data_IF_763263799736
#
_entry.id   IF_763263799736
#
_cell.length_a   1.000
_cell.length_b   1.000
_cell.length_c   1.000
_cell.angle_alpha   90.00
_cell.angle_beta   90.00
_cell.angle_gamma   90.00
#
_symmetry.space_group_name_H-M   'P 1'
#
loop_
_entity.id
_entity.type
_entity.pdbx_description
1 polymer ?
#
# COMPACT_ATOMS: atom_id res chain seq x y z
N UNK A 1 10.63 -6.23 -8.22
CA UNK A 1 10.62 -5.86 -6.48
C UNK A 1 9.85 -4.52 -6.67
N UNK A 2 8.81 -4.88 -5.88
CA UNK A 2 7.53 -3.53 -5.53
C UNK A 2 7.46 -3.12 -4.65
N UNK A 3 6.79 -1.92 -4.86
CA UNK A 3 6.73 -1.06 -3.77
C UNK A 3 5.37 -0.84 -2.62
N UNK A 4 5.31 -0.69 -1.43
CA UNK A 4 4.07 -0.79 -0.65
C UNK A 4 3.17 0.82 -1.35
N UNK A 5 2.28 0.89 -1.94
CA UNK A 5 1.88 1.89 -2.06
C UNK A 5 1.63 3.11 -0.97
N UNK A 6 1.71 2.86 -0.02
CA UNK A 6 1.44 3.70 1.50
C UNK A 6 2.63 3.89 2.32
N UNK A 7 3.13 3.03 1.89
CA UNK A 7 4.49 3.34 2.97
C UNK A 7 5.99 3.54 2.18
N UNK A 8 6.10 3.41 1.60
CA UNK A 8 7.24 3.00 -0.31
C UNK A 8 7.85 1.98 0.06
N UNK A 9 8.05 1.27 1.29
CA UNK A 9 8.64 0.17 1.64
C UNK A 9 8.81 -0.85 0.15
N UNK A 10 10.34 -1.21 0.28
CA UNK A 10 10.03 -2.12 -0.98
C UNK A 10 9.62 -3.97 -0.34
N UNK A 11 8.99 -4.52 -1.47
CA UNK A 11 8.00 -5.72 -0.86
C UNK A 11 8.47 -6.56 -2.17
N UNK A 12 8.53 -7.87 -2.07
CA UNK A 12 8.81 -8.75 -2.91
C UNK A 12 7.53 -9.41 -3.14
N UNK A 13 6.77 -9.51 -4.69
CA UNK A 13 5.59 -9.72 -5.02
C UNK A 13 4.64 -10.78 -4.59
N UNK A 14 6.29 -11.92 -4.78
CA UNK A 14 6.00 -13.29 -4.11
C UNK A 14 5.54 -13.84 -2.75
N UNK A 15 5.81 -12.78 -2.07
CA UNK A 15 5.61 -12.93 -0.47
C UNK A 15 4.56 -12.33 -0.28
N UNK A 16 4.77 -10.72 -0.48
CA UNK A 16 3.78 -9.50 -0.14
C UNK A 16 2.29 -9.64 -0.32
N UNK A 17 1.45 -8.62 0.54
CA UNK A 17 0.26 -8.92 0.93
C UNK A 17 0.24 -8.40 -0.48
N UNK A 18 -1.06 -9.26 -1.83
CA UNK A 18 -1.63 -8.52 -2.59
C UNK A 18 -2.98 -8.32 -2.47
N UNK A 19 -3.65 -7.09 -3.05
CA UNK A 19 -4.58 -6.95 -2.99
C UNK A 19 -5.12 -6.44 -4.20
N UNK A 20 -6.32 -6.62 -5.28
CA UNK A 20 -7.03 -6.49 -5.95
C UNK A 20 -8.00 -4.90 -6.14
N UNK A 21 -7.52 -3.80 -6.70
CA UNK A 21 -8.22 -2.72 -6.72
C UNK A 21 -8.03 -1.83 -8.00
N UNK A 22 -9.44 -1.88 -8.36
CA UNK A 22 -9.91 -1.22 -9.66
C UNK A 22 -9.04 -2.16 -11.12
N UNK A 23 -9.32 -3.05 -11.06
CA UNK A 23 -8.25 -4.06 -11.66
C UNK A 23 -6.73 -4.01 -11.73
N UNK A 24 -6.20 -3.45 -10.87
CA UNK A 24 -4.62 -3.30 -10.51
C UNK A 24 -4.32 -4.27 -8.86
N UNK A 25 -3.32 -4.84 -9.31
CA UNK A 25 -3.00 -5.70 -8.61
C UNK A 25 -2.03 -4.81 -7.38
N UNK A 26 -2.41 -4.39 -6.32
CA UNK A 26 -1.37 -3.72 -5.45
C UNK A 26 -0.50 -4.74 -4.55
N UNK A 27 0.10 -4.30 -4.16
CA UNK A 27 1.20 -5.00 -2.91
C UNK A 27 1.75 -4.21 -1.79
N UNK A 28 1.17 -4.85 -0.65
CA UNK A 28 1.56 -4.12 0.91
C UNK A 28 2.51 -4.93 1.54
N UNK A 29 3.25 -4.43 2.33
CA UNK A 29 4.34 -4.64 3.48
C UNK A 29 3.83 -4.90 4.46
N UNK A 30 1.99 -4.73 4.51
CA UNK A 30 1.81 -5.90 5.87
C UNK A 30 0.28 -5.78 5.59
N UNK A 31 -0.65 -6.07 6.74
CA UNK A 31 -2.33 -6.18 6.57
C UNK A 31 -2.80 -4.63 6.74
N UNK A 32 -1.89 -3.64 8.26
CA UNK A 32 -2.12 -2.71 8.35
C UNK A 32 -1.94 -2.05 6.93
N UNK A 33 -1.03 -1.40 6.17
CA UNK A 33 -0.94 -0.54 4.84
C UNK A 33 -1.86 -1.36 3.59
N UNK A 34 -2.75 -2.75 3.78
CA UNK A 34 -3.72 -2.77 3.19
C UNK A 34 -5.04 -2.43 3.27
N UNK A 35 -5.29 -2.64 4.63
CA UNK A 35 -6.64 -1.77 5.40
C UNK A 35 -6.38 -0.20 5.28
N UNK A 36 -5.10 0.55 5.14
CA UNK A 36 -5.11 1.75 5.14
C UNK A 36 -5.38 2.05 4.04
N UNK A 37 -4.69 1.37 2.60
CA UNK A 37 -4.99 1.82 1.34
C UNK A 37 -6.96 1.30 1.10
N UNK A 38 -7.45 0.56 1.48
CA UNK A 38 -8.58 0.22 1.21
C UNK A 38 -9.76 1.16 2.08
N UNK A 39 -9.42 1.83 3.21
CA UNK A 39 -10.07 2.65 3.77
C UNK A 39 -9.97 3.94 3.56
N UNK A 40 -8.91 4.40 2.68
CA UNK A 40 -8.82 5.90 2.17
C UNK A 40 -7.80 5.15 0.53
N UNK A 41 -8.39 4.79 -0.56
CA UNK A 41 -7.74 4.62 -1.75
C UNK A 41 -7.36 6.14 -2.53
N UNK A 42 -7.72 7.20 -2.15
CA UNK A 42 -7.58 8.21 -2.49
C UNK A 42 -6.55 8.11 -3.39
N UNK A 43 -6.23 9.60 -4.20
CA UNK A 43 -5.54 9.90 -5.73
C UNK A 43 -4.40 9.56 -5.34
N UNK A 44 -3.40 8.25 -5.17
CA UNK A 44 -2.54 7.92 -4.98
C UNK A 44 -2.03 8.40 -6.31
N UNK A 45 -0.57 9.46 -6.28
CA UNK A 45 0.79 9.14 -6.48
C UNK A 45 1.61 10.46 -5.65
N UNK A 46 2.32 10.07 -4.81
CA UNK A 46 3.80 10.63 -4.71
C UNK A 46 3.35 12.00 -3.89
N UNK A 47 3.10 12.28 -2.40
CA UNK A 47 3.77 12.83 -1.59
C UNK A 47 3.14 12.86 0.52
N UNK A 48 4.41 12.42 0.76
CA UNK A 48 4.45 12.53 2.18
C UNK A 48 3.13 12.91 3.17
N UNK A 49 2.93 11.92 3.51
CA UNK A 49 2.57 12.72 4.95
C UNK A 49 2.66 11.44 5.84
N UNK A 50 2.91 11.51 6.91
CA UNK A 50 3.04 10.37 8.01
C UNK A 50 1.69 10.17 8.71
N UNK A 51 0.74 9.28 8.57
CA UNK A 51 -0.61 9.69 9.38
C UNK A 51 -0.27 8.43 10.32
N UNK A 52 0.25 7.92 10.96
CA UNK A 52 -0.53 7.79 12.43
C UNK A 52 -0.45 8.84 12.95
N UNK A 53 -2.19 8.62 13.64
CA UNK A 53 -2.14 9.09 14.96
C UNK A 53 -1.96 8.34 16.03
N UNK A 54 -1.02 9.05 16.77
CA UNK A 54 -1.01 8.46 18.13
C UNK A 54 -0.54 9.58 19.34
#
# INVERSE_FOLDING_TARGET
>A
MEHDVVCQMAVDPITAMARDYQGQTYYFCCEGCARAFLADPGPYPKHNTPQKPG
#
